data_IF_176200143968
#
_entry.id   IF_176200143968
#
_cell.length_a   1.000
_cell.length_b   1.000
_cell.length_c   1.000
_cell.angle_alpha   90.00
_cell.angle_beta   90.00
_cell.angle_gamma   90.00
#
_symmetry.space_group_name_H-M   'P 1'
#
loop_
_entity.id
_entity.type
_entity.pdbx_description
1 polymer ?
#
# COMPACT_ATOMS: atom_id res chain seq x y z
N UNK A 1 -23.94 20.37 30.57
CA UNK A 1 -22.54 19.67 31.12
C UNK A 1 -22.42 18.56 31.33
N UNK A 2 -21.62 17.75 30.25
CA UNK A 2 -21.35 16.55 30.47
C UNK A 2 -20.25 16.09 31.60
N UNK A 3 -20.29 15.27 32.19
CA UNK A 3 -18.92 14.87 33.04
C UNK A 3 -17.84 13.99 32.04
N UNK A 4 -16.42 14.27 32.07
CA UNK A 4 -15.66 13.21 31.20
C UNK A 4 -15.89 11.78 31.21
N UNK A 5 -16.23 11.34 32.32
CA UNK A 5 -16.34 9.86 32.11
C UNK A 5 -17.67 9.52 31.52
N UNK A 6 -18.46 10.14 31.37
CA UNK A 6 -19.80 10.09 30.53
C UNK A 6 -19.54 9.95 28.88
N UNK A 7 -18.57 11.15 28.80
CA UNK A 7 -18.34 11.42 27.44
C UNK A 7 -17.02 9.92 27.06
N UNK A 8 -16.22 9.85 27.88
CA UNK A 8 -15.35 8.69 27.58
C UNK A 8 -16.04 7.26 27.50
N UNK A 9 -16.83 7.10 28.56
CA UNK A 9 -17.98 6.07 27.89
C UNK A 9 -19.03 5.93 27.09
N UNK A 10 -18.96 6.85 26.53
CA UNK A 10 -19.27 7.02 25.23
C UNK A 10 -19.00 6.59 24.05
N UNK A 11 -17.51 7.23 24.22
CA UNK A 11 -16.22 7.06 23.25
C UNK A 11 -16.02 5.32 22.90
N UNK A 12 -16.36 5.16 24.25
CA UNK A 12 -15.76 3.17 24.73
C UNK A 12 -16.93 2.36 23.70
N UNK A 13 -18.12 2.95 24.41
CA UNK A 13 -18.89 1.94 23.81
C UNK A 13 -19.36 1.82 22.22
N UNK A 14 -19.27 3.14 21.85
CA UNK A 14 -19.05 3.26 20.24
C UNK A 14 -18.06 2.36 19.86
N UNK A 15 -17.08 2.60 20.54
CA UNK A 15 -15.41 2.05 19.69
C UNK A 15 -15.59 0.34 20.05
N UNK A 16 -16.31 -0.20 20.89
CA UNK A 16 -16.04 -1.66 21.05
C UNK A 16 -16.59 -2.43 19.94
N UNK A 17 -17.13 -2.41 19.07
CA UNK A 17 -17.24 -3.15 17.94
C UNK A 17 -16.12 -2.89 16.91
N UNK A 18 -15.20 -2.44 17.20
CA UNK A 18 -14.52 -2.09 16.45
C UNK A 18 -12.77 -2.68 16.66
N UNK A 19 -12.66 -2.63 17.80
CA UNK A 19 -11.48 -2.26 18.84
C UNK A 19 -11.27 -4.03 19.24
N UNK A 20 -10.40 -4.37 19.38
CA UNK A 20 -10.28 -6.03 20.32
C UNK A 20 -9.39 -6.09 21.18
N UNK A 21 -9.90 -6.55 22.28
CA UNK A 21 -9.58 -6.32 24.03
C UNK A 21 -8.42 -5.79 24.41
N UNK A 22 -7.50 -6.00 23.68
CA UNK A 22 -5.79 -5.55 24.14
C UNK A 22 -5.77 -3.94 23.62
N UNK A 23 -6.14 -3.33 22.86
CA UNK A 23 -6.47 -1.98 22.11
C UNK A 23 -7.31 -1.41 22.83
N UNK A 24 -8.44 -1.97 23.39
CA UNK A 24 -9.73 -1.48 23.87
C UNK A 24 -9.16 -0.74 25.36
N UNK A 25 -8.47 -1.43 26.37
CA UNK A 25 -7.50 -0.95 27.38
C UNK A 25 -6.74 0.12 27.32
N UNK A 26 -5.72 -0.19 26.42
CA UNK A 26 -4.66 1.28 25.77
C UNK A 26 -5.70 1.84 25.37
N UNK A 27 -6.95 1.94 24.79
CA UNK A 27 -7.85 3.33 24.77
C UNK A 27 -8.70 3.84 25.37
N UNK A 28 -8.72 2.95 26.50
CA UNK A 28 -9.37 3.51 27.91
C UNK A 28 -8.44 4.46 28.45
N UNK A 29 -7.43 3.98 28.54
CA UNK A 29 -6.68 4.61 29.49
C UNK A 29 -6.08 5.64 28.77
N UNK A 30 -5.57 6.04 27.37
CA UNK A 30 -5.08 6.99 26.83
C UNK A 30 -6.46 8.40 26.82
N UNK A 31 -7.72 7.83 26.54
CA UNK A 31 -8.73 8.57 26.77
C UNK A 31 -9.04 9.38 28.51
N UNK A 32 -8.79 8.59 29.23
CA UNK A 32 -8.25 9.29 30.44
C UNK A 32 -7.82 9.55 31.20
N UNK A 33 -6.04 9.46 30.86
CA UNK A 33 -5.50 10.46 30.44
C UNK A 33 -5.54 11.75 30.13
N UNK A 34 -5.81 12.20 28.87
CA UNK A 34 -6.34 13.26 28.27
C UNK A 34 -7.34 13.59 28.46
N UNK A 35 -8.35 13.41 29.12
CA UNK A 35 -9.91 14.00 29.27
C UNK A 35 -10.11 14.17 30.59
N UNK A 36 -10.18 13.32 31.09
CA UNK A 36 -10.38 13.11 32.70
C UNK A 36 -10.48 14.62 33.46
N UNK A 37 -9.66 15.81 32.98
CA UNK A 37 -9.29 16.85 33.40
C UNK A 37 -10.39 17.95 33.07
N UNK A 38 -11.31 17.40 31.77
CA UNK A 38 -12.28 18.05 31.42
C UNK A 38 -13.50 18.47 32.00
N UNK A 39 -14.43 19.39 31.43
CA UNK A 39 -15.61 19.68 31.34
C UNK A 39 -16.59 19.71 30.20
N UNK A 40 -17.25 19.11 29.43
CA UNK A 40 -17.49 19.08 28.74
C UNK A 40 -18.86 20.22 28.36
N UNK A 41 -19.26 21.16 27.64
CA UNK A 41 -20.44 21.80 27.55
C UNK A 41 -20.66 21.29 26.16
N UNK A 42 -22.30 20.63 25.99
CA UNK A 42 -22.86 20.48 24.85
C UNK A 42 -23.07 21.95 24.45
N UNK A 43 -22.94 22.31 22.99
CA UNK A 43 -22.73 23.88 22.63
C UNK A 43 -23.73 23.48 21.15
N UNK A 44 -24.85 24.31 21.35
CA UNK A 44 -25.61 24.08 20.54
C UNK A 44 -25.40 23.80 18.95
N UNK A 45 -24.11 24.42 18.12
CA UNK A 45 -23.11 24.72 17.11
C UNK A 45 -22.84 23.48 17.18
N UNK A 46 -22.84 21.54 18.15
CA UNK A 46 -21.97 21.10 17.95
C UNK A 46 -23.22 19.78 16.68
N UNK A 47 -24.57 20.11 17.41
CA UNK A 47 -25.54 18.95 16.27
C UNK A 47 -24.87 19.51 14.69
N UNK A 48 -24.82 20.61 14.40
CA UNK A 48 -24.54 21.22 12.68
C UNK A 48 -23.48 20.54 12.53
N UNK A 49 -21.85 20.17 13.66
CA UNK A 49 -21.44 19.73 13.28
C UNK A 49 -21.01 18.42 13.37
N UNK A 50 -22.04 17.83 14.42
CA UNK A 50 -22.35 16.15 14.69
C UNK A 50 -23.61 15.76 12.86
N UNK A 51 -24.55 16.41 12.60
CA UNK A 51 -25.10 16.33 11.44
C UNK A 51 -24.17 16.51 10.16
N UNK A 52 -23.59 17.64 10.41
CA UNK A 52 -22.41 17.26 9.05
C UNK A 52 -20.86 16.33 8.94
N UNK A 53 -20.80 15.81 10.24
CA UNK A 53 -20.33 14.41 10.50
C UNK A 53 -20.61 13.17 9.67
N UNK A 54 -22.01 13.02 10.25
CA UNK A 54 -22.83 11.99 10.01
C UNK A 54 -23.12 11.68 8.26
N UNK A 55 -23.68 12.78 7.83
CA UNK A 55 -23.58 13.10 5.97
C UNK A 55 -22.57 12.81 5.66
N UNK A 56 -21.52 13.30 6.15
CA UNK A 56 -20.05 13.28 5.29
C UNK A 56 -19.63 12.00 5.45
N UNK A 57 -20.06 10.86 6.46
CA UNK A 57 -19.36 9.67 6.71
C UNK A 57 -20.40 8.90 5.85
N UNK A 58 -22.18 9.10 5.90
CA UNK A 58 -22.27 8.68 4.50
C UNK A 58 -22.90 8.57 3.03
N UNK A 59 -22.32 10.02 2.80
CA UNK A 59 -21.46 10.30 1.66
C UNK A 59 -20.49 9.39 1.46
N UNK A 60 -19.43 9.24 2.01
CA UNK A 60 -17.93 8.03 2.15
C UNK A 60 -18.12 6.68 2.27
N UNK A 61 -19.34 6.66 2.83
CA UNK A 61 -19.66 4.96 2.73
C UNK A 61 -20.39 4.54 1.22
N UNK A 62 -21.78 5.67 0.93
CA UNK A 62 -22.14 5.37 0.03
C UNK A 62 -20.84 5.27 -1.24
N UNK A 63 -19.88 5.89 -0.94
CA UNK A 63 -18.44 6.22 -2.52
C UNK A 63 -18.12 5.20 -2.67
N UNK A 64 -17.57 4.29 -1.21
CA UNK A 64 -17.18 3.07 -0.73
C UNK A 64 -17.48 2.07 -1.74
N UNK A 65 -18.98 2.25 -1.32
CA UNK A 65 -20.16 0.68 -2.18
C UNK A 65 -19.93 1.01 -3.84
N UNK A 66 -20.08 2.15 -3.90
CA UNK A 66 -20.30 2.30 -5.95
C UNK A 66 -18.66 1.61 -6.14
N UNK A 67 -17.73 1.96 -5.56
CA UNK A 67 -16.19 1.64 -6.02
C UNK A 67 -16.23 0.33 -5.68
N UNK A 68 -16.58 -0.86 -4.94
CA UNK A 68 -16.78 -1.95 -5.16
C UNK A 68 -17.51 -1.94 -6.30
N UNK A 69 -18.85 -1.74 -6.52
CA UNK A 69 -19.89 -2.35 -7.65
C UNK A 69 -18.64 -2.40 -8.99
N UNK A 70 -18.00 -1.03 -8.69
CA UNK A 70 -16.94 -0.62 -10.08
C UNK A 70 -15.82 -1.50 -10.30
N UNK A 71 -15.69 -2.41 -8.94
CA UNK A 71 -14.68 -3.80 -9.18
C UNK A 71 -13.32 -3.14 -9.26
N UNK A 72 -13.38 -1.79 -8.46
CA UNK A 72 -12.00 -1.47 -7.94
C UNK A 72 -11.50 -2.36 -6.35
N UNK A 73 -10.28 -2.59 -6.86
CA UNK A 73 -9.80 -3.66 -5.51
C UNK A 73 -9.29 -2.28 -4.49
N UNK A 74 -9.65 -3.53 -3.49
CA UNK A 74 -8.98 -2.54 -1.81
C UNK A 74 -8.51 -1.86 -1.88
N UNK A 75 -7.15 -1.74 -2.07
CA UNK A 75 -6.20 -0.81 -1.79
C UNK A 75 -6.68 0.55 -2.84
N UNK A 76 -6.95 0.14 -4.10
CA UNK A 76 -7.70 1.21 -4.62
C UNK A 76 -8.48 2.31 -3.66
N UNK A 77 -9.46 1.20 -2.88
CA UNK A 77 -10.59 1.88 -2.33
C UNK A 77 -10.08 2.37 -1.68
N UNK A 78 -8.95 1.99 -0.41
CA UNK A 78 -8.34 2.24 0.54
C UNK A 78 -7.89 3.42 0.62
N UNK A 79 -6.93 3.70 -0.52
CA UNK A 79 -6.27 5.02 -1.20
C UNK A 79 -7.04 6.11 -0.98
N UNK A 80 -8.25 6.09 -2.28
CA UNK A 80 -9.07 7.08 -2.10
C UNK A 80 -10.08 7.21 -0.81
N UNK A 81 -10.12 6.81 0.13
CA UNK A 81 -11.09 7.07 0.89
C UNK A 81 -10.03 7.86 1.84
N UNK A 82 -9.05 7.19 2.38
CA UNK A 82 -7.17 7.86 2.96
C UNK A 82 -7.57 9.37 2.10
N UNK A 83 -7.49 9.52 0.84
CA UNK A 83 -7.35 10.92 0.26
C UNK A 83 -8.32 12.04 0.50
N UNK A 84 -9.47 11.95 0.57
CA UNK A 84 -10.69 12.65 1.28
C UNK A 84 -10.59 12.42 2.49
N UNK A 85 -10.56 11.75 3.55
CA UNK A 85 -10.64 11.87 5.10
C UNK A 85 -9.29 13.06 5.39
N UNK A 86 -7.92 12.62 4.29
CA UNK A 86 -6.91 13.59 5.05
C UNK A 86 -7.49 15.28 4.49
N UNK A 87 -8.45 15.28 3.16
CA UNK A 87 -8.74 16.91 3.17
C UNK A 87 -9.82 16.70 4.21
N UNK A 88 -10.93 16.22 4.53
CA UNK A 88 -11.55 16.68 5.26
C UNK A 88 -11.28 16.93 7.01
N UNK A 89 -10.18 15.86 7.34
CA UNK A 89 -9.39 16.03 8.38
C UNK A 89 -8.36 17.98 8.39
N UNK A 90 -8.32 18.22 7.18
CA UNK A 90 -7.21 19.54 7.11
C UNK A 90 -8.27 21.05 6.76
N UNK A 91 -9.20 20.58 6.35
CA UNK A 91 -10.45 21.67 6.30
C UNK A 91 -11.66 22.05 7.28
N UNK A 92 -11.81 20.89 7.91
CA UNK A 92 -12.84 20.32 9.44
C UNK A 92 -14.03 21.20 8.37
N UNK A 93 -14.30 20.70 7.20
CA UNK A 93 -15.79 20.95 6.36
C UNK A 93 -16.08 19.84 6.04
N UNK A 94 -17.73 19.40 6.35
CA UNK A 94 -18.28 18.44 5.38
C UNK A 94 -18.21 18.46 4.01
N UNK A 95 -18.39 17.62 3.49
CA UNK A 95 -17.97 17.06 1.54
C UNK A 95 -18.53 18.01 0.91
N UNK A 96 -20.11 18.41 1.24
CA UNK A 96 -21.05 19.86 0.64
C UNK A 96 -20.52 20.81 0.59
N UNK A 97 -19.37 21.50 1.80
CA UNK A 97 -19.04 22.74 2.19
C UNK A 97 -17.61 22.63 1.51
N UNK A 98 -17.06 21.86 0.77
CA UNK A 98 -15.80 21.89 0.37
C UNK A 98 -15.48 22.48 -0.93
N UNK A 99 -14.51 23.88 -1.33
CA UNK A 99 -14.71 24.53 -1.86
C UNK A 99 -13.47 24.81 -2.95
N UNK A 100 -13.43 24.85 -4.85
CA UNK A 100 -11.82 24.84 -4.72
C UNK A 100 -10.41 25.79 -4.18
N UNK A 101 -10.92 26.92 -2.82
CA UNK A 101 -10.31 27.29 -2.55
C UNK A 101 -9.70 26.51 -1.85
N UNK A 102 -10.35 25.87 -0.60
CA UNK A 102 -10.02 24.93 0.54
C UNK A 102 -8.89 24.01 -0.40
N UNK A 103 -9.44 22.88 -1.11
CA UNK A 103 -8.88 22.31 -2.28
C UNK A 103 -6.93 22.71 -2.36
N UNK A 104 -7.49 24.13 -2.93
CA UNK A 104 -5.91 24.79 -3.11
C UNK A 104 -4.87 24.62 -1.97
N UNK A 105 -6.09 25.16 -0.98
CA UNK A 105 -5.15 25.44 0.28
C UNK A 105 -4.57 24.37 1.28
N UNK A 106 -5.41 22.69 0.81
CA UNK A 106 -4.93 21.75 1.18
C UNK A 106 -3.55 21.36 0.36
N UNK A 107 -3.49 21.38 -0.93
CA UNK A 107 -2.67 21.24 -1.78
C UNK A 107 -1.52 21.97 -1.75
N UNK A 108 -1.44 23.09 -1.93
CA UNK A 108 -0.66 24.11 -1.51
C UNK A 108 0.53 23.76 -0.01
N UNK A 109 -0.37 23.48 0.99
CA UNK A 109 0.43 22.72 2.73
C UNK A 109 1.50 21.88 2.42
N UNK A 110 0.20 20.97 1.39
CA UNK A 110 1.38 19.67 0.92
C UNK A 110 2.40 19.88 0.10
N UNK A 111 2.61 20.47 -0.56
CA UNK A 111 3.66 21.19 -1.46
C UNK A 111 4.73 21.90 -0.85
N UNK A 112 4.03 23.02 0.17
CA UNK A 112 5.01 23.71 1.32
C UNK A 112 5.76 23.10 2.05
N UNK A 113 4.76 22.48 3.34
CA UNK A 113 4.84 22.05 4.38
C UNK A 113 5.49 20.80 4.98
N UNK A 114 4.24 19.90 3.94
CA UNK A 114 5.02 18.42 3.78
C UNK A 114 5.55 17.92 2.42
N UNK A 115 6.18 18.75 1.89
CA UNK A 115 7.30 18.73 0.55
C UNK A 115 6.96 17.48 -0.33
N UNK A 116 5.36 17.24 -0.63
CA UNK A 116 5.40 16.86 -1.75
C UNK A 116 5.83 16.90 -2.78
N UNK A 117 6.48 15.69 -3.57
CA UNK A 117 6.73 15.56 -4.33
C UNK A 117 5.78 15.39 -5.79
N UNK A 118 5.93 15.58 -6.92
CA UNK A 118 5.00 15.50 -7.99
C UNK A 118 4.09 14.53 -8.32
N UNK A 119 4.72 13.62 -8.12
CA UNK A 119 3.64 12.15 -7.66
C UNK A 119 2.68 12.26 -7.10
N UNK A 120 3.45 12.39 -6.02
CA UNK A 120 2.40 12.51 -4.81
C UNK A 120 1.17 13.88 -4.61
N UNK A 121 2.03 14.79 -5.00
CA UNK A 121 1.11 15.83 -5.50
C UNK A 121 -0.08 15.03 -6.50
N UNK A 122 0.37 14.76 -7.69
CA UNK A 122 -0.60 14.19 -8.67
C UNK A 122 -1.98 13.21 -7.91
N UNK A 123 -0.65 12.30 -7.65
CA UNK A 123 -1.68 11.02 -6.74
C UNK A 123 -2.91 11.79 -5.97
N UNK A 124 -2.99 12.86 -5.49
CA UNK A 124 -3.56 12.99 -4.49
C UNK A 124 -5.17 13.72 -5.37
N UNK A 125 -4.36 14.64 -6.30
CA UNK A 125 -5.24 15.21 -7.18
C UNK A 125 -6.20 14.27 -7.70
N UNK A 126 -5.56 13.47 -8.44
CA UNK A 126 -6.38 12.08 -9.14
C UNK A 126 -7.05 11.42 -8.13
N UNK A 127 -7.30 11.30 -6.71
CA UNK A 127 -8.10 10.35 -5.87
C UNK A 127 -9.13 11.22 -5.37
N UNK A 128 -9.13 12.83 -5.18
CA UNK A 128 -9.67 13.62 -4.91
C UNK A 128 -10.89 14.03 -6.53
N UNK A 129 -9.85 14.08 -7.56
CA UNK A 129 -10.66 14.41 -8.52
C UNK A 129 -11.92 13.05 -8.51
N UNK A 130 -11.47 12.25 -8.39
CA UNK A 130 -12.54 11.10 -8.79
C UNK A 130 -13.83 11.19 -7.70
N UNK A 131 -13.42 11.78 -6.30
CA UNK A 131 -14.86 11.72 -5.38
C UNK A 131 -15.47 12.92 -6.21
N UNK A 132 -14.84 14.35 -6.75
CA UNK A 132 -15.81 15.08 -6.81
C UNK A 132 -16.54 14.84 -7.92
N UNK A 133 -15.80 14.32 -9.10
CA UNK A 133 -16.84 13.83 -10.34
C UNK A 133 -17.90 13.18 -9.43
N UNK A 134 -17.41 11.86 -8.88
CA UNK A 134 -18.85 11.06 -8.67
C UNK A 134 -19.52 11.71 -7.70
N UNK A 135 -19.53 13.11 -6.95
CA UNK A 135 -20.23 13.62 -6.13
C UNK A 135 -21.00 14.41 -6.54
N UNK A 136 -20.57 14.93 -7.90
CA UNK A 136 -21.07 15.95 -9.21
C UNK A 136 -22.33 15.28 -9.58
N UNK A 137 -22.06 14.03 -9.97
CA UNK A 137 -23.04 13.17 -10.72
C UNK A 137 -23.78 13.09 -10.37
N UNK A 138 -23.75 12.44 -9.06
CA UNK A 138 -24.96 12.05 -8.05
C UNK A 138 -25.80 12.70 -7.18
N UNK A 139 -25.63 14.37 -7.85
CA UNK A 139 -25.96 15.47 -7.31
C UNK A 139 -25.82 16.11 -6.12
N UNK A 140 -25.04 14.55 -5.03
CA UNK A 140 -24.43 14.94 -3.50
C UNK A 140 -24.24 16.94 -3.49
N UNK A 141 -23.18 17.39 -5.17
CA UNK A 141 -22.86 18.91 -4.82
C UNK A 141 -22.89 19.50 -6.38
N UNK A 142 -23.64 20.77 -6.31
CA UNK A 142 -24.00 21.01 -7.47
C UNK A 142 -22.63 21.63 -8.31
N UNK A 143 -22.03 21.96 -7.74
CA UNK A 143 -20.43 21.97 -8.33
C UNK A 143 -19.11 21.75 -8.26
N UNK A 144 -18.45 21.28 -9.33
CA UNK A 144 -17.08 20.17 -9.02
C UNK A 144 -15.86 21.12 -8.56
N UNK A 145 -15.51 20.93 -7.49
CA UNK A 145 -14.40 22.13 -7.21
C UNK A 145 -13.35 21.70 -7.69
N UNK A 146 -12.92 20.53 -7.95
CA UNK A 146 -11.88 19.83 -8.83
C UNK A 146 -11.58 20.44 -10.25
N UNK A 147 -12.59 20.88 -10.47
CA UNK A 147 -12.82 21.78 -12.58
C UNK A 147 -11.54 22.33 -12.99
N UNK A 148 -10.96 23.59 -12.28
CA UNK A 148 -9.68 23.96 -12.22
C UNK A 148 -8.99 23.61 -11.94
N UNK A 149 -8.73 22.21 -11.22
CA UNK A 149 -7.15 21.73 -10.59
C UNK A 149 -6.59 21.23 -11.56
N UNK A 150 -5.34 21.13 -11.92
CA UNK A 150 -4.35 20.53 -12.91
C UNK A 150 -3.69 20.11 -12.32
N UNK A 151 -3.28 18.99 -12.36
CA UNK A 151 -1.92 18.08 -12.23
C UNK A 151 -0.32 18.68 -12.37
N UNK A 152 0.45 18.64 -11.67
CA UNK A 152 1.96 19.54 -11.82
C UNK A 152 2.72 18.48 -12.84
N UNK A 153 3.41 18.88 -13.81
CA UNK A 153 4.55 17.91 -14.25
C UNK A 153 5.19 17.26 -14.04
N UNK A 154 5.27 15.69 -14.08
CA UNK A 154 5.97 15.27 -13.07
C UNK A 154 7.08 15.21 -13.99
N UNK A 155 8.47 15.15 -13.02
CA UNK A 155 10.21 14.64 -13.85
C UNK A 155 10.01 13.12 -13.90
N UNK A 156 10.20 12.99 -15.39
CA UNK A 156 10.60 10.91 -15.47
C UNK A 156 11.96 10.66 -14.69
N UNK A 157 11.96 10.13 -14.06
CA UNK A 157 13.37 9.30 -13.31
C UNK A 157 13.60 7.87 -13.84
N UNK A 158 14.53 7.83 -14.37
CA UNK A 158 15.39 6.08 -14.94
C UNK A 158 15.26 5.74 -13.00
N UNK A 159 14.48 4.55 -13.39
CA UNK A 159 14.69 3.77 -11.28
C UNK A 159 15.66 3.02 -11.47
N UNK A 160 16.23 2.86 -10.58
CA UNK A 160 17.56 2.10 -10.58
C UNK A 160 17.48 0.99 -11.03
N UNK A 161 18.39 0.56 -11.18
CA UNK A 161 18.72 -0.88 -11.25
C UNK A 161 19.84 -1.42 -10.64
N UNK A 162 20.02 -2.86 -10.72
CA UNK A 162 21.28 -3.24 -10.02
C UNK A 162 22.52 -3.59 -11.08
N UNK A 163 23.91 -3.78 -11.30
CA UNK A 163 24.60 -3.89 -12.02
C UNK A 163 24.47 -5.61 -11.53
N UNK A 164 25.56 -6.36 -12.46
CA UNK A 164 26.22 -7.54 -11.87
C UNK A 164 26.81 -7.78 -11.32
N UNK A 165 27.79 -6.89 -10.32
CA UNK A 165 28.16 -6.60 -9.16
C UNK A 165 27.83 -6.83 -7.97
N UNK A 166 26.77 -5.48 -8.13
CA UNK A 166 25.97 -5.11 -6.98
C UNK A 166 24.73 -6.37 -6.94
N UNK A 167 24.35 -7.25 -7.65
CA UNK A 167 23.51 -8.12 -7.65
C UNK A 167 24.13 -9.31 -7.13
N UNK A 168 25.59 -9.70 -7.23
CA UNK A 168 26.10 -10.49 -6.64
C UNK A 168 26.57 -10.66 -5.03
N UNK A 169 27.01 -9.30 -4.83
CA UNK A 169 27.13 -8.49 -3.67
C UNK A 169 25.97 -8.57 -2.89
N UNK A 170 24.75 -8.40 -3.43
CA UNK A 170 23.59 -8.34 -2.65
C UNK A 170 23.17 -10.25 -2.27
N UNK A 171 23.62 -10.84 -3.15
CA UNK A 171 23.10 -12.64 -3.13
C UNK A 171 24.33 -13.31 -2.15
N UNK A 172 25.53 -12.29 -2.00
CA UNK A 172 26.67 -12.38 -0.66
C UNK A 172 26.11 -12.41 0.56
N UNK A 173 25.33 -11.55 0.78
CA UNK A 173 24.83 -10.87 1.74
C UNK A 173 23.57 -11.72 2.40
N UNK A 174 22.96 -12.94 1.75
CA UNK A 174 22.71 -13.17 2.12
C UNK A 174 22.70 -14.38 3.13
N UNK A 175 22.55 -14.76 4.58
CA UNK A 175 22.34 -15.92 5.07
C UNK A 175 21.71 -17.03 5.52
N UNK A 176 20.27 -16.92 4.60
CA UNK A 176 19.49 -18.06 5.15
C UNK A 176 19.10 -18.81 3.28
N UNK A 177 18.45 -19.72 3.52
CA UNK A 177 18.00 -20.32 1.96
C UNK A 177 16.94 -19.67 1.62
N UNK A 178 16.50 -19.25 2.95
CA UNK A 178 14.58 -18.41 2.59
C UNK A 178 15.33 -16.83 2.42
N UNK A 179 16.21 -16.32 2.19
CA UNK A 179 17.01 -15.21 1.69
C UNK A 179 16.97 -15.13 0.47
N UNK A 180 17.95 -16.42 0.22
CA UNK A 180 18.38 -17.14 -1.65
C UNK A 180 17.65 -16.74 -2.19
N UNK A 181 16.54 -17.93 -1.67
CA UNK A 181 15.58 -18.32 -2.42
C UNK A 181 14.52 -17.24 -2.94
N UNK A 182 14.55 -16.07 -1.92
CA UNK A 182 13.25 -14.81 -2.24
C UNK A 182 13.79 -14.04 -3.26
N UNK A 183 15.12 -14.06 -2.83
CA UNK A 183 16.20 -12.73 -4.29
C UNK A 183 16.43 -13.44 -5.78
N UNK A 184 17.11 -14.36 -5.56
CA UNK A 184 16.36 -15.16 -6.52
C UNK A 184 15.41 -15.35 -7.48
N UNK A 185 14.17 -15.10 -6.85
CA UNK A 185 13.27 -15.80 -7.42
C UNK A 185 12.45 -14.39 -7.80
N UNK A 186 12.64 -13.75 -6.68
CA UNK A 186 12.29 -12.29 -7.43
C UNK A 186 12.89 -11.82 -8.59
N UNK A 187 13.97 -11.55 -8.58
CA UNK A 187 14.82 -11.27 -9.90
C UNK A 187 14.83 -12.20 -10.90
N UNK A 188 14.87 -13.28 -11.02
CA UNK A 188 14.40 -13.99 -12.02
C UNK A 188 13.38 -14.36 -13.01
N UNK A 189 11.95 -14.21 -11.79
CA UNK A 189 10.84 -14.18 -12.39
C UNK A 189 10.41 -12.73 -12.91
N UNK A 190 11.14 -11.67 -12.44
CA UNK A 190 10.33 -10.52 -12.43
C UNK A 190 9.32 -10.07 -12.28
N UNK A 191 8.64 -11.25 -11.44
CA UNK A 191 7.19 -10.83 -10.88
C UNK A 191 6.84 -9.74 -9.67
N UNK A 192 5.50 -8.98 -9.83
CA UNK A 192 5.22 -8.54 -9.11
C UNK A 192 5.00 -8.62 -7.33
N UNK A 193 5.51 -8.09 -6.73
CA UNK A 193 5.85 -8.01 -4.95
C UNK A 193 4.36 -8.72 -4.93
N UNK A 194 3.53 -8.10 -5.05
CA UNK A 194 1.99 -8.73 -4.42
C UNK A 194 1.83 -10.11 -5.13
N UNK A 195 2.02 -10.56 -6.60
CA UNK A 195 2.16 -11.87 -7.12
C UNK A 195 2.50 -12.82 -6.67
N UNK A 196 4.24 -12.60 -6.35
CA UNK A 196 5.09 -13.21 -5.90
C UNK A 196 4.36 -13.73 -4.02
N UNK A 197 4.20 -12.91 -3.37
CA UNK A 197 3.83 -12.62 -2.34
C UNK A 197 2.47 -13.63 -2.05
N UNK A 198 1.54 -13.91 -3.35
CA UNK A 198 0.33 -14.63 -3.33
C UNK A 198 0.59 -16.04 -3.52
N UNK A 199 1.66 -16.59 -4.43
CA UNK A 199 2.01 -17.63 -4.22
C UNK A 199 2.10 -18.90 -3.56
N UNK A 200 1.67 -19.85 -3.61
CA UNK A 200 1.35 -21.18 -2.76
C UNK A 200 2.38 -22.31 -3.24
N UNK A 201 2.82 -23.04 -2.32
CA UNK A 201 4.03 -24.04 -2.76
C UNK A 201 3.51 -24.90 -4.01
N UNK A 202 2.24 -25.37 -3.87
CA UNK A 202 1.91 -26.39 -4.99
C UNK A 202 1.69 -25.45 -6.41
N UNK A 203 1.67 -24.32 -6.13
CA UNK A 203 1.42 -23.30 -7.46
C UNK A 203 3.01 -23.26 -8.23
N UNK A 204 3.99 -24.14 -7.56
CA UNK A 204 5.65 -24.01 -8.03
C UNK A 204 5.94 -25.44 -9.33
N UNK A 205 6.02 -25.50 -10.70
CA UNK A 205 6.45 -26.34 -11.06
C UNK A 205 8.07 -26.38 -11.14
N UNK A 206 8.41 -26.71 -10.35
CA UNK A 206 10.16 -27.32 -10.36
C UNK A 206 10.54 -28.12 -11.34
N UNK A 207 9.95 -29.15 -11.48
CA UNK A 207 10.73 -29.55 -13.00
C UNK A 207 10.45 -28.72 -13.88
N UNK A 208 9.99 -27.76 -14.55
CA UNK A 208 9.56 -26.75 -15.44
C UNK A 208 9.64 -25.55 -15.09
N UNK A 209 10.31 -25.33 -14.01
CA UNK A 209 11.25 -23.93 -12.99
C UNK A 209 9.70 -22.84 -13.34
N UNK A 210 8.90 -22.75 -13.62
CA UNK A 210 7.62 -22.28 -13.84
C UNK A 210 6.84 -22.04 -12.55
N UNK A 211 5.75 -20.62 -12.55
CA UNK A 211 4.48 -20.76 -11.73
C UNK A 211 3.56 -20.21 -12.44
N UNK A 212 2.28 -19.90 -11.96
CA UNK A 212 0.88 -19.33 -12.55
C UNK A 212 0.58 -18.68 -11.73
N UNK A 213 0.48 -17.30 -12.29
CA UNK A 213 0.57 -16.05 -11.14
C UNK A 213 -1.20 -15.50 -11.83
N UNK A 214 -1.39 -14.71 -11.20
CA UNK A 214 -2.69 -13.66 -10.86
C UNK A 214 -2.50 -12.48 -11.62
N UNK A 215 -2.68 -11.94 -12.33
CA UNK A 215 -1.89 -10.15 -12.70
C UNK A 215 -3.25 -9.71 -12.40
N UNK A 216 -2.85 -8.28 -12.30
CA UNK A 216 -4.18 -7.13 -12.63
C UNK A 216 -5.31 -7.78 -13.69
N UNK A 217 -6.42 -7.58 -13.11
CA UNK A 217 -7.81 -7.82 -13.78
C UNK A 217 -7.94 -8.88 -14.00
N UNK A 218 -7.39 -10.00 -13.12
CA UNK A 218 -7.40 -11.65 -12.48
C UNK A 218 -6.80 -12.19 -13.86
N UNK A 219 -6.11 -11.76 -14.75
CA UNK A 219 -5.53 -12.47 -16.19
C UNK A 219 -3.90 -13.34 -15.27
N UNK A 220 -4.87 -14.18 -15.54
CA UNK A 220 -3.38 -15.49 -15.43
C UNK A 220 -2.24 -15.28 -16.38
N UNK A 221 -0.48 -15.38 -15.84
CA UNK A 221 0.30 -15.36 -16.80
C UNK A 221 1.48 -16.35 -16.08
N UNK A 222 1.96 -17.35 -17.06
CA UNK A 222 2.95 -17.80 -16.25
C UNK A 222 4.22 -16.93 -16.04
N UNK A 223 5.52 -17.17 -14.73
CA UNK A 223 6.70 -16.87 -14.69
C UNK A 223 7.62 -17.59 -15.05
N UNK A 224 8.59 -17.79 -15.21
CA UNK A 224 9.93 -18.72 -14.94
C UNK A 224 11.13 -17.99 -14.32
N UNK A 225 11.59 -18.79 -13.56
CA UNK A 225 13.13 -18.80 -12.50
C UNK A 225 13.89 -19.55 -12.91
N UNK A 226 14.87 -19.05 -12.62
CA UNK A 226 16.24 -19.28 -12.71
C UNK A 226 16.73 -20.99 -12.41
N UNK A 227 17.90 -21.45 -12.76
CA UNK A 227 18.10 -22.50 -12.02
C UNK A 227 18.92 -22.34 -10.62
N UNK A 228 19.28 -20.98 -10.27
CA UNK A 228 20.03 -21.06 -9.28
C UNK A 228 18.55 -20.63 -8.07
N UNK A 229 17.58 -19.98 -8.78
CA UNK A 229 16.29 -19.89 -8.39
C UNK A 229 15.75 -21.02 -7.60
N UNK A 230 15.56 -22.16 -8.46
CA UNK A 230 15.31 -23.12 -8.25
C UNK A 230 16.08 -23.89 -7.30
N UNK A 231 17.17 -24.13 -7.13
CA UNK A 231 18.17 -24.67 -6.33
C UNK A 231 17.76 -24.12 -5.15
N UNK A 232 18.21 -22.84 -4.53
CA UNK A 232 17.54 -21.93 -3.53
C UNK A 232 15.91 -22.34 -3.23
N UNK A 233 15.00 -22.47 -4.08
CA UNK A 233 13.36 -22.73 -3.63
C UNK A 233 13.47 -24.01 -3.14
N UNK A 234 13.69 -24.84 -3.40
CA UNK A 234 13.50 -26.49 -3.59
C UNK A 234 14.88 -26.59 -2.10
N UNK A 235 15.92 -26.31 -1.77
CA UNK A 235 16.43 -25.81 -0.66
C UNK A 235 15.70 -25.63 0.77
N UNK A 236 15.55 -24.41 0.76
CA UNK A 236 14.60 -23.64 0.98
C UNK A 236 12.97 -24.55 1.81
N UNK A 237 12.39 -24.74 0.60
CA UNK A 237 11.08 -25.72 1.11
C UNK A 237 10.63 -27.32 1.62
N UNK A 238 12.32 -27.69 1.47
CA UNK A 238 13.11 -28.80 2.08
C UNK A 238 13.39 -28.49 3.63
N UNK A 239 13.98 -27.56 3.89
CA UNK A 239 14.27 -27.47 5.10
C UNK A 239 13.10 -26.68 6.27
N UNK A 240 12.13 -26.81 5.64
CA UNK A 240 10.42 -25.83 5.84
C UNK A 240 9.75 -26.91 7.20
N UNK A 241 9.49 -26.47 8.33
CA UNK A 241 9.04 -27.13 9.65
C UNK A 241 7.92 -26.79 9.52
N UNK A 242 6.64 -25.77 8.79
CA UNK A 242 5.41 -25.69 9.11
C UNK A 242 4.72 -26.22 7.78
N UNK A 243 3.00 -26.25 8.15
CA UNK A 243 2.40 -27.00 6.92
C UNK A 243 1.69 -25.33 6.10
N UNK A 244 2.39 -24.26 6.04
CA UNK A 244 1.29 -23.02 5.39
C UNK A 244 1.69 -23.40 4.11
N UNK A 245 0.48 -22.97 3.31
CA UNK A 245 0.15 -23.45 2.00
C UNK A 245 1.31 -22.21 1.44
N UNK A 246 1.59 -21.28 1.71
CA UNK A 246 2.20 -20.14 0.81
C UNK A 246 4.04 -20.48 0.96
N UNK A 247 4.36 -19.96 -0.75
CA UNK A 247 5.44 -20.35 -0.74
C UNK A 247 6.83 -19.32 0.05
N UNK A 248 6.40 -18.31 0.34
CA UNK A 248 7.06 -17.67 1.76
C UNK A 248 6.63 -17.69 2.67
N UNK A 249 7.46 -18.04 3.79
CA UNK A 249 6.55 -17.66 5.12
C UNK A 249 7.41 -16.80 6.18
N UNK A 250 6.87 -16.26 7.55
CA UNK A 250 8.07 -15.73 8.54
C UNK A 250 8.54 -16.84 8.83
N UNK A 251 9.77 -16.49 9.97
CA UNK A 251 10.81 -17.08 10.57
C UNK A 251 10.24 -17.24 11.90
N UNK A 252 9.29 -16.61 12.14
CA UNK A 252 8.57 -16.89 13.91
C UNK A 252 6.83 -17.44 13.71
N UNK A 253 7.09 -18.53 14.86
CA UNK A 253 5.23 -19.10 14.47
C UNK A 253 4.50 -17.89 14.99
N UNK A 254 3.33 -17.82 13.82
CA UNK A 254 2.98 -19.42 13.31
C UNK A 254 3.37 -19.75 11.74
N UNK A 255 4.24 -19.09 11.23
CA UNK A 255 4.78 -18.99 9.96
C UNK A 255 4.25 -18.36 8.69
N UNK A 256 3.13 -17.46 9.64
CA UNK A 256 2.65 -16.81 8.07
C UNK A 256 3.14 -16.24 7.10
N UNK A 257 2.23 -16.22 5.89
CA UNK A 257 2.84 -15.82 4.72
C UNK A 257 3.44 -14.36 4.43
N UNK A 258 4.57 -14.19 4.05
CA UNK A 258 4.96 -13.25 4.25
C UNK A 258 4.03 -11.79 3.77
N UNK A 259 4.29 -10.79 4.71
CA UNK A 259 3.44 -9.50 3.93
C UNK A 259 4.30 -9.00 2.96
N UNK A 260 3.64 -7.97 2.48
CA UNK A 260 4.67 -7.23 1.09
C UNK A 260 6.10 -6.14 2.15
N UNK A 261 5.34 -5.54 3.17
CA UNK A 261 6.04 -5.14 4.17
C UNK A 261 7.76 -5.54 4.73
N UNK A 262 6.95 -7.26 4.98
CA UNK A 262 8.15 -7.87 5.52
C UNK A 262 9.18 -8.46 3.86
N UNK A 263 8.73 -8.56 2.88
CA UNK A 263 9.48 -8.79 2.27
C UNK A 263 10.05 -7.35 1.67
N UNK A 264 10.04 -6.59 1.75
CA UNK A 264 10.63 -4.79 1.77
C UNK A 264 11.57 -5.30 3.24
N UNK A 265 11.55 -5.28 4.32
CA UNK A 265 12.53 -5.44 5.36
C UNK A 265 13.49 -6.52 5.28
N UNK A 266 12.81 -7.41 4.60
CA UNK A 266 14.35 -8.49 4.36
C UNK A 266 15.12 -7.96 3.90
N UNK A 267 14.75 -7.17 2.32
CA UNK A 267 15.70 -6.46 1.25
C UNK A 267 16.48 -5.70 1.72
N UNK A 268 15.64 -4.36 3.09
CA UNK A 268 16.86 -3.60 3.45
C UNK A 268 17.77 -4.26 4.17
N UNK A 269 17.25 -5.19 5.13
CA UNK A 269 18.04 -5.84 6.34
C UNK A 269 19.28 -6.75 5.68
N UNK A 270 19.76 -7.57 4.37
CA UNK A 270 20.28 -7.81 3.79
C UNK A 270 21.55 -6.54 2.77
N UNK A 271 20.37 -5.66 2.61
CA UNK A 271 20.88 -4.20 1.94
C UNK A 271 22.14 -3.80 3.22
N UNK A 272 21.73 -3.70 4.56
CA UNK A 272 22.42 -3.02 4.98
C UNK A 272 23.58 -3.74 5.68
N UNK A 273 23.78 -5.36 5.52
CA UNK A 273 24.88 -5.43 5.87
C UNK A 273 26.31 -5.74 5.09
N UNK A 274 25.94 -4.86 3.53
CA UNK A 274 27.76 -4.40 3.39
C UNK A 274 27.32 -2.87 2.53
N UNK A 275 28.47 -2.30 3.15
CA UNK A 275 28.49 -0.83 2.58
C UNK A 275 28.43 -0.22 1.51
N UNK A 276 29.40 -1.23 0.53
CA UNK A 276 29.26 -0.92 -0.89
C UNK A 276 27.47 -1.17 -1.43
N UNK A 277 26.47 -1.34 -0.86
CA UNK A 277 24.97 -1.47 -1.37
C UNK A 277 24.45 -0.49 -0.56
N UNK A 278 25.14 0.83 0.09
CA UNK A 278 24.54 1.73 1.06
C UNK A 278 24.58 2.48 0.11
N UNK A 279 23.18 3.38 0.37
CA UNK A 279 23.08 4.57 -0.75
C UNK A 279 22.34 4.11 -1.75
N UNK A 280 22.21 2.70 -2.47
CA UNK A 280 21.08 2.30 -3.56
C UNK A 280 19.46 2.06 -3.22
N UNK A 281 18.90 2.19 -4.78
CA UNK A 281 17.51 2.14 -3.69
C UNK A 281 17.02 0.77 -4.38
N UNK A 282 17.26 -0.25 -3.61
CA UNK A 282 17.36 -1.65 -3.70
C UNK A 282 15.31 -1.89 -3.17
N UNK A 283 14.57 -2.21 -4.20
CA UNK A 283 13.27 -2.92 -3.80
C UNK A 283 12.70 -3.46 -4.56
N UNK A 284 12.36 -4.72 -4.01
CA UNK A 284 11.37 -5.76 -5.29
C UNK A 284 10.91 -5.06 -6.67
N UNK A 285 11.06 -3.84 -7.09
CA UNK A 285 10.50 -3.67 -8.16
C UNK A 285 12.23 -3.29 -9.04
N UNK A 286 12.86 -2.74 -8.08
CA UNK A 286 14.81 -2.86 -8.31
C UNK A 286 14.84 -3.97 -9.35
N UNK A 287 14.77 -5.55 -8.76
CA UNK A 287 14.86 -6.97 -8.76
C UNK A 287 14.35 -6.63 -10.52
N UNK A 288 12.90 -6.49 -10.50
CA UNK A 288 11.91 -6.60 -11.41
C UNK A 288 12.58 -6.21 -12.95
N UNK A 289 12.99 -4.74 -12.27
CA UNK A 289 13.43 -3.71 -13.56
C UNK A 289 14.94 -4.55 -14.02
N UNK A 290 15.60 -5.04 -13.13
CA UNK A 290 17.33 -5.10 -13.30
C UNK A 290 16.68 -6.36 -14.33
N UNK A 291 15.71 -7.43 -14.26
CA UNK A 291 15.68 -8.71 -14.99
C UNK A 291 15.04 -8.69 -15.99
N UNK A 292 14.29 -7.01 -16.54
CA UNK A 292 13.55 -6.83 -17.78
C UNK A 292 14.84 -5.99 -18.75
N UNK A 293 15.73 -5.18 -17.82
CA UNK A 293 17.17 -4.72 -18.25
C UNK A 293 18.31 -5.90 -19.20
N UNK A 294 18.65 -6.71 -18.08
CA UNK A 294 19.30 -7.79 -18.43
C UNK A 294 18.82 -8.42 -19.60
N UNK A 295 17.48 -9.18 -19.36
CA UNK A 295 17.05 -9.64 -20.93
C UNK A 295 17.38 -8.62 -21.60
N UNK A 296 16.63 -7.47 -22.41
CA UNK A 296 17.40 -6.16 -23.08
C UNK A 296 18.31 -6.87 -23.75
N UNK A 297 19.18 -6.24 -22.43
CA UNK A 297 20.65 -6.25 -23.18
C UNK A 297 21.47 -7.74 -22.79
N UNK A 298 20.91 -8.79 -23.18
CA UNK A 298 21.40 -10.09 -23.74
C UNK A 298 20.40 -10.47 -25.07
N UNK A 299 19.77 -9.26 -25.43
CA UNK A 299 18.87 -9.62 -27.18
C UNK A 299 17.79 -9.73 -26.81
N UNK A 300 16.83 -9.74 -26.14
CA UNK A 300 15.81 -10.26 -26.02
C UNK A 300 14.61 -9.38 -26.94
N UNK A 301 13.96 -9.65 -27.40
CA UNK A 301 13.43 -8.50 -28.14
C UNK A 301 12.22 -7.73 -27.08
N UNK A 302 11.56 -6.72 -27.23
CA UNK A 302 10.72 -6.08 -26.14
C UNK A 302 9.72 -6.35 -26.10
N UNK A 303 9.25 -7.34 -27.19
CA UNK A 303 7.65 -7.66 -26.71
C UNK A 303 7.43 -8.81 -25.79
N UNK A 304 8.83 -9.70 -26.06
CA UNK A 304 9.26 -10.96 -25.09
C UNK A 304 9.34 -10.79 -23.64
N UNK A 305 10.13 -9.06 -23.19
CA UNK A 305 10.38 -8.65 -22.48
C UNK A 305 9.22 -8.05 -21.54
N UNK A 306 8.19 -7.01 -22.48
CA UNK A 306 6.88 -6.88 -21.93
C UNK A 306 5.93 -8.35 -21.39
N UNK A 307 5.97 -9.23 -22.37
CA UNK A 307 4.91 -10.59 -22.24
C UNK A 307 5.55 -11.14 -20.75
N UNK A 308 6.98 -11.34 -20.27
CA UNK A 308 7.20 -11.79 -19.40
C UNK A 308 6.59 -10.81 -18.20
N UNK A 309 7.24 -9.67 -18.50
CA UNK A 309 6.78 -8.90 -17.41
C UNK A 309 5.38 -8.50 -16.94
N UNK A 310 4.27 -8.98 -17.57
CA UNK A 310 3.47 -8.63 -17.90
C UNK A 310 2.52 -7.10 -17.96
N UNK A 311 3.56 -6.58 -19.06
CA UNK A 311 2.92 -5.02 -19.22
C UNK A 311 1.89 -5.27 -20.45
#
# INVERSE_FOLDING_TARGET
MMSANAVINNILVQSSDYIKDKHFEDLKMVLYMNLCNFTFVQNDASNELIENSDITFGVLRNWRDQLIVEGKTAGTITQYLFAMRKLIEFTGLGVAEIRENHIRSYLAHGKVYRKWKDKTYNGKVRCLRQFFNWATDYDIISENPMRRIKETKEDFRIGSILTPEQREIFRCCCRTERELSLIDFLYSSGGRISEIRQLNRNQIDLVNRRAVIYGKGRKEREIYFSPQAFVHVTQYLAGRKDDNEALFVSTKKPYNRLTKDGIRWIIKNIQSRDERLKGLQISPHTFRRTCGTDMINHGAPAELVQRKLGH
#
